data_IF_717495202011
#
_entry.id   IF_717495202011
#
_cell.length_a   1.000
_cell.length_b   1.000
_cell.length_c   1.000
_cell.angle_alpha   90.00
_cell.angle_beta   90.00
_cell.angle_gamma   90.00
#
_symmetry.space_group_name_H-M   'P 1'
#
loop_
_entity.id
_entity.type
_entity.pdbx_description
1 polymer ?
#
# COMPACT_ATOMS: atom_id res chain seq x y z
N UNK A 1 2.16 11.01 12.51
CA UNK A 1 1.25 9.34 12.84
C UNK A 1 0.84 9.11 11.52
N UNK A 2 1.34 7.64 11.45
CA UNK A 2 0.39 6.96 9.94
C UNK A 2 -0.89 6.21 10.85
N UNK A 3 -1.69 6.30 10.39
CA UNK A 3 -2.85 5.26 10.25
C UNK A 3 -2.62 3.75 10.27
N UNK A 4 -2.44 3.01 10.41
CA UNK A 4 -2.41 1.55 9.93
C UNK A 4 -3.46 0.58 9.34
N UNK A 5 -5.26 1.29 9.76
CA UNK A 5 -5.48 0.96 8.66
C UNK A 5 -5.93 1.45 7.14
N UNK A 6 -5.37 2.38 7.18
CA UNK A 6 -5.19 3.47 5.78
C UNK A 6 -3.92 2.27 5.17
N UNK A 7 -3.07 2.17 6.10
CA UNK A 7 -1.76 1.16 5.30
C UNK A 7 -1.94 -0.20 4.87
N UNK A 8 -2.80 -0.52 5.89
CA UNK A 8 -3.61 -2.31 5.62
C UNK A 8 -4.71 -1.70 4.18
N UNK A 9 -5.53 -1.24 3.92
CA UNK A 9 -5.92 -1.13 2.71
C UNK A 9 -5.53 -0.48 1.71
N UNK A 10 -4.56 0.37 1.70
CA UNK A 10 -3.52 0.50 0.13
C UNK A 10 -2.59 -0.49 0.55
N UNK A 11 -2.39 -1.51 0.95
CA UNK A 11 -1.06 -3.26 0.92
C UNK A 11 -1.98 -3.73 0.67
N UNK A 12 -3.41 -4.26 0.72
CA UNK A 12 -3.93 -4.97 0.02
C UNK A 12 -4.63 -4.68 -1.44
N UNK A 13 -4.86 -3.30 -1.31
CA UNK A 13 -5.15 -2.95 -2.38
C UNK A 13 -3.92 -3.53 -3.95
N UNK A 14 -2.69 -3.15 -3.53
CA UNK A 14 -1.40 -3.54 -4.26
C UNK A 14 -1.17 -4.91 -4.64
N UNK A 15 -1.31 -6.05 -3.01
CA UNK A 15 -1.29 -6.81 -3.85
C UNK A 15 -2.18 -7.76 -4.62
N UNK A 16 -3.49 -7.24 -4.65
CA UNK A 16 -4.65 -7.58 -5.12
C UNK A 16 -4.78 -7.26 -6.61
N UNK A 17 -4.08 -5.94 -7.14
CA UNK A 17 -4.26 -4.89 -8.52
C UNK A 17 -4.94 -4.47 -8.40
N UNK A 18 -5.44 -3.79 -7.05
CA UNK A 18 -6.94 -3.53 -7.21
C UNK A 18 -6.95 -1.69 -7.66
N UNK A 19 -7.62 -1.00 -7.95
CA UNK A 19 -7.79 0.01 -8.68
C UNK A 19 -7.92 1.04 -7.46
N UNK A 20 -6.98 2.13 -8.32
CA UNK A 20 -6.80 3.20 -7.53
C UNK A 20 -8.06 4.42 -7.54
N UNK A 21 -8.41 5.00 -6.43
CA UNK A 21 -10.14 5.41 -6.75
C UNK A 21 -9.61 6.93 -7.31
N UNK A 22 -8.23 7.71 -7.37
CA UNK A 22 -7.82 9.07 -7.60
C UNK A 22 -7.86 8.54 -9.28
N UNK A 23 -7.05 7.34 -9.90
CA UNK A 23 -6.48 7.15 -10.98
C UNK A 23 -6.96 6.95 -12.09
N UNK A 24 -7.73 5.90 -11.64
CA UNK A 24 -8.58 4.59 -12.32
C UNK A 24 -7.67 3.48 -12.59
N UNK A 25 -6.81 3.35 -12.30
CA UNK A 25 -5.10 2.79 -12.70
C UNK A 25 -5.34 1.74 -11.31
N UNK A 26 -4.70 0.36 -12.11
CA UNK A 26 -3.98 -0.62 -10.68
C UNK A 26 -2.76 0.29 -9.57
N UNK A 27 -3.61 0.26 -8.45
CA UNK A 27 -3.06 0.91 -7.54
C UNK A 27 -1.53 0.87 -7.29
N UNK A 28 -0.21 1.48 -7.30
CA UNK A 28 1.21 1.35 -7.01
C UNK A 28 1.60 1.74 -6.22
N UNK A 29 3.11 1.54 -5.55
CA UNK A 29 3.65 1.71 -4.41
C UNK A 29 3.80 3.41 -4.91
N UNK A 30 4.29 3.86 -6.04
CA UNK A 30 4.69 5.31 -6.42
C UNK A 30 3.29 5.87 -6.73
N UNK A 31 2.53 5.38 -6.18
CA UNK A 31 1.20 6.64 -6.06
C UNK A 31 1.24 7.52 -4.54
N UNK A 32 1.82 6.27 -3.50
CA UNK A 32 1.79 7.53 -2.65
C UNK A 32 2.57 8.40 -2.20
N UNK A 33 2.50 9.73 -1.82
CA UNK A 33 3.55 10.61 -2.14
C UNK A 33 3.63 10.79 -1.03
N UNK A 34 3.06 10.27 0.28
CA UNK A 34 3.41 10.60 1.54
C UNK A 34 4.46 9.58 1.96
N UNK A 35 5.67 9.76 2.08
CA UNK A 35 6.81 9.54 2.41
C UNK A 35 6.74 8.55 3.33
N UNK A 36 5.64 8.85 4.85
CA UNK A 36 5.97 8.05 5.81
C UNK A 36 4.92 6.75 5.75
N UNK A 37 3.64 7.09 4.67
CA UNK A 37 2.85 6.09 4.70
C UNK A 37 3.44 5.54 3.21
N UNK A 38 4.34 5.67 2.52
CA UNK A 38 5.17 4.44 1.81
C UNK A 38 5.68 3.76 2.28
N UNK A 39 7.05 4.37 3.28
CA UNK A 39 7.54 3.05 4.28
C UNK A 39 6.45 2.32 5.46
N UNK A 40 5.86 2.65 5.16
CA UNK A 40 4.50 1.87 6.06
C UNK A 40 3.91 0.72 5.67
N UNK A 41 3.56 0.89 4.26
CA UNK A 41 3.09 -0.07 3.25
C UNK A 41 4.16 -0.74 2.61
N UNK A 42 5.19 -0.13 2.22
CA UNK A 42 6.37 -1.17 1.98
C UNK A 42 6.66 -2.50 3.15
N UNK A 43 6.80 -1.92 4.09
CA UNK A 43 7.54 -2.79 5.63
C UNK A 43 6.16 -4.07 5.81
N UNK A 44 5.05 -3.34 5.69
CA UNK A 44 3.30 -4.31 6.12
C UNK A 44 3.47 -5.14 4.56
N UNK A 45 3.43 -4.75 3.31
CA UNK A 45 3.72 -5.56 2.57
C UNK A 45 5.10 -6.91 2.61
N UNK A 46 6.19 -6.42 3.04
CA UNK A 46 7.48 -7.37 3.15
C UNK A 46 6.84 -8.02 4.08
N UNK A 47 6.58 -7.69 5.31
CA UNK A 47 6.37 -8.30 6.65
C UNK A 47 5.03 -9.55 6.15
N UNK A 48 4.20 -9.26 5.60
CA UNK A 48 2.77 -10.09 5.10
C UNK A 48 3.46 -11.31 3.85
N UNK A 49 4.37 -10.96 3.21
CA UNK A 49 4.76 -11.36 1.68
C UNK A 49 5.95 -12.35 2.06
N UNK A 50 6.80 -12.37 2.99
CA UNK A 50 7.96 -13.22 3.43
C UNK A 50 7.56 -14.57 4.27
N UNK A 51 6.53 -14.84 3.79
CA UNK A 51 6.03 -16.28 4.55
C UNK A 51 5.99 -17.30 3.42
N UNK A 52 6.71 -17.48 2.14
CA UNK A 52 6.75 -18.30 1.19
C UNK A 52 8.03 -18.69 0.89
#
# INVERSE_FOLDING_TARGET
>A
MVNMTIVKIIANRILTDGINPKTGNVYVIEDITNQDYRVAVENYILENTAGV
#
